data_IF_101599968502
#
_entry.id   IF_101599968502
#
_cell.length_a   1.000
_cell.length_b   1.000
_cell.length_c   1.000
_cell.angle_alpha   90.00
_cell.angle_beta   90.00
_cell.angle_gamma   90.00
#
_symmetry.space_group_name_H-M   'P 1'
#
loop_
_entity.id
_entity.type
_entity.pdbx_description
1 polymer ?
#
# COMPACT_ATOMS: atom_id res chain seq x y z
N UNK A 1 -0.39 -3.46 31.99
CA UNK A 1 -1.19 -4.06 30.86
C UNK A 1 -2.49 -3.96 30.23
N UNK A 2 -3.50 -3.15 30.69
CA UNK A 2 -4.20 -2.50 30.27
C UNK A 2 -4.69 -1.14 29.08
N UNK A 3 -3.94 -0.61 29.17
CA UNK A 3 -3.48 0.40 28.02
C UNK A 3 -3.29 0.15 26.84
N UNK A 4 -2.96 -0.78 26.22
CA UNK A 4 -2.97 -1.62 24.82
C UNK A 4 -3.87 -2.07 24.47
N UNK A 5 -4.62 -2.53 24.94
CA UNK A 5 -6.52 -2.28 25.13
C UNK A 5 -7.12 -1.64 24.18
N UNK A 6 -7.07 -0.09 24.63
CA UNK A 6 -7.70 1.06 24.37
C UNK A 6 -7.04 1.82 22.98
N UNK A 7 -6.28 1.42 22.09
CA UNK A 7 -5.59 1.60 21.38
C UNK A 7 -6.51 1.84 20.06
N UNK A 8 -7.52 1.45 20.21
CA UNK A 8 -8.29 0.69 18.73
C UNK A 8 -9.90 0.91 18.92
N UNK A 9 -10.31 1.69 19.26
CA UNK A 9 -11.70 2.21 19.59
C UNK A 9 -12.48 3.01 18.18
N UNK A 10 -11.56 4.03 17.33
CA UNK A 10 -11.80 4.54 16.33
C UNK A 10 -11.19 3.95 15.22
N UNK A 11 -12.10 3.52 14.66
CA UNK A 11 -11.31 3.06 12.56
C UNK A 11 -11.12 4.81 11.91
N UNK A 12 -10.14 4.78 11.18
CA UNK A 12 -9.95 5.44 10.98
C UNK A 12 -10.44 6.30 9.77
N UNK A 13 -11.37 7.39 9.25
CA UNK A 13 -12.13 7.90 8.52
C UNK A 13 -11.29 7.76 7.07
N UNK A 14 -12.33 7.45 5.98
CA UNK A 14 -11.60 6.83 5.11
C UNK A 14 -10.79 5.42 4.97
N UNK A 15 -10.69 4.24 5.63
CA UNK A 15 -10.00 3.09 5.90
C UNK A 15 -11.17 2.41 4.82
N UNK A 16 -10.54 1.99 3.91
CA UNK A 16 -11.31 0.98 2.75
C UNK A 16 -11.60 -0.39 3.51
N UNK A 17 -12.74 -0.66 3.25
CA UNK A 17 -13.91 -2.08 4.36
C UNK A 17 -13.14 -3.12 3.04
N UNK A 18 -13.35 -4.43 4.43
CA UNK A 18 -12.98 -5.56 3.36
C UNK A 18 -13.91 -6.02 2.23
N UNK A 19 -14.95 -5.57 2.11
CA UNK A 19 -16.02 -5.82 0.96
C UNK A 19 -15.20 -4.90 -0.18
N UNK A 20 -15.51 -3.60 -0.09
CA UNK A 20 -14.60 -2.88 -1.46
C UNK A 20 -13.38 -3.29 -1.44
N UNK A 21 -12.34 -3.91 -0.75
CA UNK A 21 -11.19 -4.67 -0.96
C UNK A 21 -11.09 -5.55 -2.19
N UNK A 22 -12.34 -6.75 -1.57
CA UNK A 22 -12.70 -7.68 -2.62
C UNK A 22 -12.96 -7.10 -4.17
N UNK A 23 -13.31 -5.76 -4.32
CA UNK A 23 -13.78 -5.69 -5.81
C UNK A 23 -12.50 -4.90 -6.28
N UNK A 24 -11.29 -5.31 -5.75
CA UNK A 24 -10.15 -4.21 -6.37
C UNK A 24 -9.86 -5.49 -7.27
N UNK A 25 -9.41 -4.30 -8.68
CA UNK A 25 -8.58 -5.32 -9.94
C UNK A 25 -7.32 -4.15 -9.91
N UNK A 26 -6.35 -4.79 -11.17
CA UNK A 26 -5.12 -4.12 -11.46
C UNK A 26 -5.85 -3.09 -12.34
N UNK A 27 -5.19 -1.94 -12.11
CA UNK A 27 -5.53 -0.42 -12.60
C UNK A 27 -4.88 -0.03 -13.77
N UNK A 28 -3.24 -0.64 -13.59
CA UNK A 28 -1.99 0.23 -14.12
C UNK A 28 -0.92 -1.48 -14.05
N UNK A 29 -0.31 -0.99 -15.11
CA UNK A 29 1.34 -1.90 -14.83
C UNK A 29 2.14 -1.20 -15.43
N UNK A 30 3.24 -1.14 -14.75
CA UNK A 30 4.29 0.51 -15.17
C UNK A 30 5.83 -0.84 -15.25
N UNK A 31 5.89 -1.79 -16.48
CA UNK A 31 7.09 -2.37 -16.33
C UNK A 31 8.50 -1.56 -16.75
N UNK A 32 8.77 -0.34 -16.67
CA UNK A 32 10.03 0.09 -17.47
C UNK A 32 10.54 1.04 -16.33
N UNK A 33 10.41 0.65 -14.99
CA UNK A 33 10.68 1.60 -13.69
C UNK A 33 12.37 0.82 -13.50
N UNK A 34 12.88 -0.27 -14.15
CA UNK A 34 14.27 -1.31 -14.24
C UNK A 34 14.57 -1.40 -15.36
N UNK A 35 15.63 -1.88 -15.56
CA UNK A 35 16.27 -2.06 -16.88
C UNK A 35 15.81 -3.75 -17.55
N UNK A 36 15.72 -3.49 -18.30
CA UNK A 36 15.27 -5.07 -18.96
C UNK A 36 16.13 -5.46 -18.97
N UNK A 37 17.42 -5.31 -19.43
CA UNK A 37 18.49 -6.65 -19.06
C UNK A 37 18.64 -6.96 -17.71
N UNK A 38 17.89 -6.40 -16.11
CA UNK A 38 17.78 -6.54 -15.23
C UNK A 38 16.76 -6.89 -14.62
N UNK A 39 15.69 -7.92 -14.87
CA UNK A 39 14.60 -7.82 -14.53
C UNK A 39 14.30 -7.98 -13.60
N UNK A 40 13.67 -7.65 -12.56
CA UNK A 40 12.96 -7.72 -11.21
C UNK A 40 12.31 -6.46 -10.54
N UNK A 41 11.74 -6.10 -9.38
CA UNK A 41 11.60 -5.62 -8.65
C UNK A 41 11.84 -6.40 -6.93
N UNK A 42 12.70 -5.63 -6.35
CA UNK A 42 13.59 -6.58 -5.33
C UNK A 42 12.86 -5.82 -4.01
N UNK A 43 12.48 -4.22 -4.15
CA UNK A 43 12.33 -3.58 -2.63
C UNK A 43 11.14 -2.72 -3.62
N UNK A 44 9.79 -2.77 -2.53
CA UNK A 44 8.96 -1.48 -2.93
C UNK A 44 8.99 -0.42 -1.55
N UNK A 45 8.56 0.57 -1.66
CA UNK A 45 8.56 1.68 -0.29
C UNK A 45 7.45 2.99 -0.91
N UNK A 46 7.03 3.03 -0.10
CA UNK A 46 5.83 3.58 -0.47
C UNK A 46 5.67 4.88 0.27
N UNK A 47 5.81 6.47 0.15
CA UNK A 47 6.52 7.73 1.00
C UNK A 47 4.99 8.06 1.72
N UNK A 48 5.00 7.77 3.14
CA UNK A 48 4.13 8.36 4.05
C UNK A 48 3.23 9.89 4.09
N UNK A 49 4.01 10.53 3.20
CA UNK A 49 3.48 12.33 3.14
C UNK A 49 2.78 11.63 1.88
N UNK A 50 2.84 11.23 1.21
CA UNK A 50 2.68 10.91 -0.14
C UNK A 50 2.63 9.95 -0.99
N UNK A 51 1.69 8.84 -0.95
CA UNK A 51 1.27 7.64 -1.42
C UNK A 51 1.56 7.08 -2.76
N UNK A 52 1.31 8.47 -3.70
CA UNK A 52 1.86 8.99 -5.28
C UNK A 52 3.47 8.32 -5.44
N UNK A 53 4.34 8.55 -4.48
CA UNK A 53 5.40 8.39 -4.70
C UNK A 53 5.81 7.30 -4.39
N UNK A 54 6.54 6.42 -5.46
CA UNK A 54 7.06 5.35 -4.81
C UNK A 54 8.48 4.89 -5.52
N UNK A 55 9.46 4.38 -4.33
CA UNK A 55 10.45 3.71 -4.69
C UNK A 55 10.65 2.46 -4.84
N UNK A 56 11.16 1.86 -6.16
CA UNK A 56 11.31 0.54 -6.27
C UNK A 56 13.31 0.20 -6.70
#
# INVERSE_FOLDING_TARGET
TQLRKQRGKHVPEGLTTVDEMRSFRCSATHTALHSASSPGLLALDISPKNPSIVLT
#
